data_IF_159731275371
#
_entry.id   IF_159731275371
#
_cell.length_a   1.000
_cell.length_b   1.000
_cell.length_c   1.000
_cell.angle_alpha   90.00
_cell.angle_beta   90.00
_cell.angle_gamma   90.00
#
_symmetry.space_group_name_H-M   'P 1'
#
loop_
_entity.id
_entity.type
_entity.pdbx_description
1 polymer ?
#
# COMPACT_ATOMS: atom_id res chain seq x y z
N UNK A 1 -5.08 17.64 -4.72
CA UNK A 1 -5.96 17.12 -5.92
C UNK A 1 -6.24 19.24 -6.18
N UNK A 2 -6.88 19.23 -7.49
CA UNK A 2 -6.94 20.21 -8.04
C UNK A 2 -7.80 20.35 -8.67
N UNK A 3 -8.88 21.25 -8.73
CA UNK A 3 -10.30 21.30 -9.17
C UNK A 3 -10.65 22.51 -10.27
N UNK A 4 -11.26 22.17 -11.19
CA UNK A 4 -12.47 23.33 -11.81
C UNK A 4 -13.38 23.44 -11.50
N UNK A 5 -13.68 24.85 -10.86
CA UNK A 5 -14.70 24.99 -10.51
C UNK A 5 -15.19 26.34 -10.94
N UNK A 6 -16.63 26.42 -11.56
CA UNK A 6 -17.10 27.56 -12.25
C UNK A 6 -15.65 28.84 -12.96
N UNK A 7 -15.13 28.07 -13.81
CA UNK A 7 -14.10 28.78 -14.77
C UNK A 7 -12.66 28.88 -14.12
N UNK A 8 -13.12 28.64 -12.48
CA UNK A 8 -11.51 28.53 -11.26
C UNK A 8 -10.52 27.76 -11.75
N UNK A 9 -9.49 27.61 -11.33
CA UNK A 9 -8.49 26.71 -10.89
C UNK A 9 -8.44 26.40 -9.17
N UNK A 10 -8.85 26.10 -8.39
CA UNK A 10 -9.09 25.72 -7.03
C UNK A 10 -8.18 25.00 -6.75
N UNK A 11 -7.46 24.69 -5.44
CA UNK A 11 -6.31 24.27 -5.21
C UNK A 11 -7.35 23.50 -4.09
N UNK A 12 -7.00 22.05 -4.23
CA UNK A 12 -7.59 21.46 -2.78
C UNK A 12 -6.75 20.44 -2.27
N UNK A 13 -5.87 20.96 -1.24
CA UNK A 13 -4.90 20.40 -0.87
C UNK A 13 -5.24 19.77 0.29
N UNK A 14 -5.91 19.76 0.58
CA UNK A 14 -6.37 18.64 1.88
C UNK A 14 -7.16 17.27 1.59
N UNK A 15 -7.87 17.20 0.59
CA UNK A 15 -8.21 16.03 -0.37
C UNK A 15 -6.88 15.51 -1.34
N UNK A 16 -6.22 15.55 -0.88
CA UNK A 16 -4.23 15.08 -0.86
C UNK A 16 -4.72 13.46 -1.16
N UNK A 17 -3.80 12.81 -1.50
CA UNK A 17 -3.72 11.31 -1.21
C UNK A 17 -2.29 11.54 0.12
N UNK A 18 -3.31 10.70 0.94
CA UNK A 18 -2.52 10.69 1.99
C UNK A 18 -2.25 9.40 2.56
N UNK A 19 -0.65 9.09 1.57
CA UNK A 19 -0.52 7.77 2.49
C UNK A 19 0.10 7.59 4.12
N UNK A 20 -0.42 6.19 3.98
CA UNK A 20 -0.76 5.60 5.49
C UNK A 20 0.67 5.82 6.08
N UNK A 21 1.60 4.73 5.73
CA UNK A 21 2.88 5.28 6.15
C UNK A 21 3.97 4.95 4.95
N UNK A 22 4.84 5.59 5.14
CA UNK A 22 6.18 5.33 3.65
C UNK A 22 7.88 5.18 4.73
N UNK A 23 8.39 4.47 4.84
CA UNK A 23 9.78 3.81 5.03
C UNK A 23 10.58 4.66 4.31
N UNK A 24 11.68 5.01 4.75
CA UNK A 24 12.79 5.82 3.73
C UNK A 24 13.92 4.68 4.14
N UNK A 25 14.70 3.93 3.41
CA UNK A 25 16.00 3.21 3.81
C UNK A 25 16.90 4.51 4.03
N UNK A 26 18.21 4.23 5.09
CA UNK A 26 19.77 5.29 5.41
C UNK A 26 19.75 5.78 4.06
N UNK A 27 20.53 4.98 2.94
CA UNK A 27 20.78 5.55 1.81
C UNK A 27 20.04 6.41 0.96
N UNK A 28 18.45 6.40 1.34
CA UNK A 28 17.65 7.15 0.69
C UNK A 28 17.65 6.64 -0.61
N UNK A 29 17.90 5.20 -0.86
CA UNK A 29 17.72 4.70 -2.46
C UNK A 29 16.68 4.23 -2.69
N UNK A 30 15.84 3.84 -1.55
CA UNK A 30 14.25 2.95 -1.31
C UNK A 30 14.01 3.39 -0.36
N UNK A 31 12.42 3.53 -1.35
CA UNK A 31 11.37 4.27 -0.03
C UNK A 31 10.57 2.92 -0.13
N UNK A 32 9.51 2.44 0.41
CA UNK A 32 8.88 1.54 0.88
C UNK A 32 7.09 1.91 1.15
N UNK A 33 6.16 2.14 0.49
CA UNK A 33 4.93 2.34 0.67
C UNK A 33 4.38 1.03 1.97
N UNK A 34 3.70 1.59 2.67
CA UNK A 34 3.11 0.75 3.53
C UNK A 34 1.85 0.99 4.10
N UNK A 35 0.60 0.16 3.79
CA UNK A 35 -1.10 0.43 4.64
C UNK A 35 -1.50 -0.76 5.57
N UNK A 36 -1.71 -0.59 6.46
CA UNK A 36 -2.37 -1.45 7.29
C UNK A 36 -3.31 -1.66 7.13
N UNK A 37 -3.82 -3.19 7.09
CA UNK A 37 -5.06 -3.42 7.06
C UNK A 37 -5.75 -4.51 8.28
N UNK A 38 -7.08 -4.62 8.79
CA UNK A 38 -6.91 -5.14 10.06
C UNK A 38 -7.87 -5.94 9.42
N UNK A 39 -8.46 -6.46 8.66
CA UNK A 39 -9.00 -8.19 7.95
C UNK A 39 -8.32 -8.92 7.87
N UNK A 40 -8.86 -10.49 7.84
CA UNK A 40 -7.87 -12.04 8.10
C UNK A 40 -6.78 -11.70 7.30
N UNK A 41 -7.03 -11.32 5.96
CA UNK A 41 -6.01 -12.18 4.55
C UNK A 41 -5.62 -12.88 4.94
N UNK A 42 -6.18 -14.18 5.51
CA UNK A 42 -6.02 -15.47 5.32
C UNK A 42 -6.10 -16.75 4.63
N UNK A 43 -6.70 -16.20 3.58
CA UNK A 43 -7.66 -17.01 2.16
C UNK A 43 -7.68 -16.00 1.01
N UNK A 44 -7.69 -16.77 0.05
CA UNK A 44 -8.14 -15.77 -1.49
C UNK A 44 -9.04 -14.76 -1.24
N UNK A 45 -10.29 -15.43 -0.38
CA UNK A 45 -11.79 -14.96 -0.24
C UNK A 45 -11.54 -13.36 0.56
N UNK A 46 -10.22 -13.29 1.22
CA UNK A 46 -10.33 -12.63 2.63
C UNK A 46 -9.19 -11.68 2.28
N UNK A 47 -8.85 -11.52 0.88
CA UNK A 47 -7.59 -10.79 0.29
C UNK A 47 -7.66 -9.58 0.28
N UNK A 48 -6.57 -8.59 -0.54
CA UNK A 48 -7.13 -7.04 -0.28
C UNK A 48 -7.94 -6.68 -1.67
N UNK A 49 -9.30 -6.32 -1.73
CA UNK A 49 -10.36 -5.88 -2.96
C UNK A 49 -9.60 -4.90 -3.95
N UNK A 50 -10.17 -4.68 -5.03
CA UNK A 50 -9.72 -3.32 -5.80
C UNK A 50 -9.29 -2.33 -5.55
N UNK A 51 -10.52 -2.07 -4.47
CA UNK A 51 -10.11 -0.29 -4.49
C UNK A 51 -8.88 -0.15 -2.85
N UNK A 52 -8.40 -1.72 -2.76
CA UNK A 52 -7.18 -1.59 -1.89
C UNK A 52 -5.98 -1.48 -2.49
N UNK A 53 -6.06 -2.87 -4.06
CA UNK A 53 -5.07 -2.51 -4.67
C UNK A 53 -4.34 -0.96 -5.57
N UNK A 54 -6.15 -0.03 -6.05
CA UNK A 54 -6.03 0.56 -6.98
C UNK A 54 -5.35 2.37 -6.22
N UNK A 55 -5.58 2.02 -4.79
CA UNK A 55 -5.28 3.21 -3.20
C UNK A 55 -3.65 2.51 -3.35
N UNK A 56 -3.23 1.41 -3.20
CA UNK A 56 -1.65 1.32 -3.21
C UNK A 56 -1.06 1.53 -4.86
N UNK A 57 -1.65 1.22 -5.63
CA UNK A 57 -1.04 1.85 -6.68
C UNK A 57 -0.62 3.54 -7.06
N UNK A 58 -1.72 4.26 -6.73
CA UNK A 58 -1.82 5.50 -6.60
C UNK A 58 -0.64 6.03 -5.45
N UNK A 59 -0.41 5.61 -4.60
CA UNK A 59 0.43 5.59 -3.47
C UNK A 59 1.69 5.68 -4.09
N UNK A 60 2.65 4.47 -4.49
CA UNK A 60 3.71 4.37 -5.30
C UNK A 60 3.88 5.18 -6.28
N UNK A 61 3.14 5.43 -7.31
CA UNK A 61 3.16 6.50 -8.50
C UNK A 61 3.44 7.61 -7.79
N UNK A 62 2.55 8.33 -6.71
CA UNK A 62 3.24 9.69 -6.47
C UNK A 62 4.28 9.77 -5.39
N UNK A 63 4.72 8.26 -4.82
CA UNK A 63 6.15 8.65 -4.25
C UNK A 63 7.08 8.82 -5.67
N UNK A 64 7.38 7.57 -6.76
CA UNK A 64 7.86 8.11 -7.72
C UNK A 64 7.99 9.31 -8.20
N UNK A 65 6.69 10.23 -8.16
CA UNK A 65 6.84 10.83 -8.92
C UNK A 65 7.66 12.15 -8.13
N UNK A 66 7.62 12.25 -6.81
CA UNK A 66 8.43 13.14 -5.98
C UNK A 66 9.89 12.51 -5.15
N UNK A 67 9.90 10.93 -5.43
CA UNK A 67 11.53 11.18 -5.21
C UNK A 67 12.52 10.50 -6.47
N UNK A 68 11.83 10.67 -7.77
CA UNK A 68 12.64 10.83 -8.93
C UNK A 68 12.77 9.30 -9.34
N UNK A 69 13.03 8.76 -10.31
CA UNK A 69 13.00 7.68 -11.40
C UNK A 69 14.10 6.41 -10.84
N UNK A 70 14.83 7.58 -10.51
CA UNK A 70 16.44 6.54 -9.80
C UNK A 70 16.32 5.92 -8.56
N UNK A 71 14.95 6.12 -7.86
CA UNK A 71 14.81 5.38 -6.52
C UNK A 71 14.32 4.32 -6.85
N UNK A 72 14.37 3.29 -5.94
CA UNK A 72 13.61 1.87 -5.87
C UNK A 72 12.16 2.48 -4.82
N UNK A 73 11.06 2.19 -5.35
CA UNK A 73 9.46 2.03 -4.65
C UNK A 73 9.56 1.14 -4.87
N UNK A 74 8.84 0.36 -3.50
CA UNK A 74 8.16 -1.31 -3.51
C UNK A 74 6.66 -1.34 -2.40
N UNK A 75 5.88 -1.84 -2.55
CA UNK A 75 4.70 -1.34 -2.34
C UNK A 75 4.41 -3.16 -1.51
N UNK A 76 3.32 -2.61 -0.16
CA UNK A 76 3.51 -3.48 0.67
C UNK A 76 2.07 -3.14 1.82
N UNK A 77 1.05 -4.28 2.23
CA UNK A 77 0.24 -4.23 2.75
C UNK A 77 1.20 -4.99 4.61
N UNK A 78 0.47 -4.58 5.59
CA UNK A 78 0.56 -5.39 7.04
C UNK A 78 -0.62 -5.86 7.50
N UNK A 79 -0.64 -7.06 7.73
CA UNK A 79 -1.61 -7.66 8.52
C UNK A 79 -1.38 -8.15 9.57
N UNK A 80 -2.25 -7.86 10.65
CA UNK A 80 -2.34 -8.72 11.97
C UNK A 80 -2.10 -9.96 12.28
N UNK A 81 -1.15 -10.51 12.43
CA UNK A 81 -1.56 -12.26 12.70
C UNK A 81 0.42 -12.79 12.30
N UNK A 82 0.31 -14.29 12.87
CA UNK A 82 1.59 -15.09 12.65
C UNK A 82 1.85 -16.36 11.30
N UNK A 83 0.39 -16.12 10.94
CA UNK A 83 0.56 -16.99 9.78
C UNK A 83 0.18 -16.19 8.25
N UNK A 84 1.51 -16.05 7.36
CA UNK A 84 1.64 -15.01 6.45
C UNK A 84 1.22 -16.43 4.81
N UNK A 85 -0.03 -16.38 4.79
CA UNK A 85 -0.50 -17.44 3.85
C UNK A 85 -0.49 -16.60 2.14
N UNK A 86 -0.87 -15.26 2.77
CA UNK A 86 -0.93 -14.41 1.20
C UNK A 86 0.67 -13.65 1.35
N UNK A 87 1.24 -13.87 -0.03
CA UNK A 87 2.65 -13.43 0.14
C UNK A 87 2.74 -11.89 -0.60
N UNK A 88 1.97 -12.38 -1.98
CA UNK A 88 1.92 -11.10 -2.56
C UNK A 88 0.55 -11.01 -3.22
N UNK A 89 0.14 -9.75 -4.50
CA UNK A 89 -1.05 -9.80 -4.94
C UNK A 89 -0.47 -8.78 -6.20
N UNK A 90 -0.98 -9.66 -7.26
CA UNK A 90 -0.90 -9.42 -8.46
C UNK A 90 -2.09 -9.06 -9.84
N UNK A 91 -1.41 -8.22 -10.23
CA UNK A 91 -2.94 -7.60 -11.16
C UNK A 91 -2.66 -8.56 -12.55
N UNK A 92 -3.92 -9.52 -13.52
CA UNK A 92 -4.20 -10.35 -13.74
C UNK A 92 -4.93 -9.62 -15.27
N UNK A 93 -4.91 -10.33 -16.25
CA UNK A 93 -6.28 -9.94 -17.54
C UNK A 93 -7.52 -10.78 -16.75
N UNK A 94 -8.79 -10.41 -16.75
CA UNK A 94 -10.05 -10.70 -16.30
C UNK A 94 -10.31 -12.44 -16.92
N UNK A 95 -10.19 -12.99 -17.66
CA UNK A 95 -10.35 -14.02 -18.08
C UNK A 95 -9.06 -14.83 -18.70
N UNK A 96 -8.15 -14.46 -18.69
CA UNK A 96 -6.20 -15.62 -18.76
C UNK A 96 -6.37 -16.50 -17.54
N UNK A 97 -6.45 -17.98 -17.98
CA UNK A 97 -5.79 -19.02 -17.36
C UNK A 97 -4.45 -18.65 -16.83
N UNK A 98 -4.45 -17.95 -15.23
CA UNK A 98 -3.45 -17.76 -14.30
C UNK A 98 -2.86 -18.95 -13.76
N UNK A 99 -1.45 -18.89 -14.59
CA UNK A 99 -0.88 -20.60 -13.70
C UNK A 99 0.59 -19.85 -12.85
N UNK A 100 1.22 -18.53 -13.40
CA UNK A 100 2.49 -18.23 -12.80
C UNK A 100 2.80 -16.61 -12.94
N UNK A 101 3.22 -15.64 -11.97
CA UNK A 101 3.29 -14.67 -11.79
C UNK A 101 3.52 -13.99 -13.16
N UNK A 102 4.52 -14.37 -14.12
CA UNK A 102 4.96 -14.12 -15.50
C UNK A 102 3.43 -14.05 -16.01
N UNK A 103 1.99 -14.13 -16.34
CA UNK A 103 1.01 -14.32 -16.77
C UNK A 103 0.64 -12.65 -16.23
N UNK A 104 0.84 -12.58 -15.55
CA UNK A 104 0.11 -10.73 -14.29
C UNK A 104 0.67 -9.80 -15.21
N UNK A 105 0.19 -8.91 -14.92
CA UNK A 105 0.35 -7.14 -15.51
C UNK A 105 1.77 -6.29 -15.07
N UNK A 106 2.82 -6.41 -15.70
CA UNK A 106 4.20 -5.88 -15.47
C UNK A 106 3.96 -4.63 -15.17
N UNK A 107 2.82 -3.42 -15.96
CA UNK A 107 2.79 -2.26 -15.14
C UNK A 107 2.23 -2.11 -13.94
N UNK A 108 1.38 -3.06 -13.13
CA UNK A 108 1.14 -3.17 -11.67
C UNK A 108 2.33 -3.80 -10.83
N UNK A 109 2.97 -2.87 -10.20
CA UNK A 109 3.94 -3.06 -9.92
C UNK A 109 2.90 -4.44 -8.33
N UNK A 110 3.67 -5.85 -8.27
CA UNK A 110 3.59 -6.23 -6.69
C UNK A 110 3.09 -5.84 -5.79
N UNK A 111 2.15 -6.09 -4.21
CA UNK A 111 1.93 -5.60 -3.68
C UNK A 111 2.27 -6.49 -2.08
N UNK A 112 3.35 -6.56 -2.04
CA UNK A 112 3.72 -7.51 -0.44
C UNK A 112 2.89 -7.60 0.26
N UNK A 113 2.95 -8.99 1.00
CA UNK A 113 2.06 -8.84 2.07
C UNK A 113 2.71 -9.16 3.31
N UNK A 114 2.83 -8.58 4.41
CA UNK A 114 3.65 -9.10 5.67
C UNK A 114 2.75 -9.08 6.72
N UNK A 115 2.88 -10.21 7.65
CA UNK A 115 2.51 -10.55 9.19
C UNK A 115 2.89 -10.04 9.47
N UNK A 116 2.69 -9.53 11.08
CA UNK A 116 3.28 -9.09 12.31
C UNK A 116 2.64 -9.54 13.36
N UNK A 117 2.55 -10.32 14.30
CA UNK A 117 1.93 -10.64 15.37
C UNK A 117 2.14 -9.55 16.33
N UNK A 118 1.26 -8.69 16.27
CA UNK A 118 1.00 -7.49 17.66
C UNK A 118 0.82 -7.91 19.38
N UNK A 119 1.89 -8.31 19.69
CA UNK A 119 1.94 -8.03 20.84
C UNK A 119 1.48 -7.38 21.60
N UNK A 120 0.78 -7.87 22.51
CA UNK A 120 -0.43 -6.60 23.35
C UNK A 120 0.44 -5.32 23.50
N UNK A 121 1.86 -5.36 23.70
CA UNK A 121 2.61 -4.30 24.05
C UNK A 121 2.21 -2.97 23.05
N UNK A 122 2.29 -3.31 21.58
CA UNK A 122 1.78 -2.11 20.41
C UNK A 122 0.62 -1.53 20.93
N UNK A 123 -0.49 -2.49 21.58
CA UNK A 123 -1.79 -1.77 21.59
C UNK A 123 -1.44 -0.87 22.88
N UNK A 124 -0.95 -1.72 24.20
CA UNK A 124 -0.67 -0.65 25.50
C UNK A 124 -0.01 0.50 25.20
N UNK A 125 1.31 0.62 24.60
CA UNK A 125 1.90 1.69 23.75
C UNK A 125 0.98 2.63 23.27
N UNK A 126 0.23 2.84 22.39
CA UNK A 126 -0.84 3.37 21.83
C UNK A 126 -1.92 3.81 22.78
N UNK A 127 -2.47 3.03 23.64
CA UNK A 127 -3.16 3.53 24.85
C UNK A 127 -3.23 4.71 25.54
N UNK A 128 -1.71 4.29 26.14
CA UNK A 128 -0.78 5.41 26.68
C UNK A 128 -0.21 6.61 26.49
N UNK A 129 0.03 7.00 25.38
CA UNK A 129 0.72 7.88 24.67
C UNK A 129 -0.66 8.63 24.26
N UNK A 130 -1.40 8.46 24.86
CA UNK A 130 -2.89 9.75 24.69
C UNK A 130 -3.02 10.39 26.04
N UNK A 131 -2.11 10.77 26.64
CA UNK A 131 -1.70 11.59 27.10
C UNK A 131 -0.34 12.08 27.50
N UNK A 132 -0.05 13.30 26.30
CA UNK A 132 0.74 14.58 26.17
C UNK A 132 0.70 15.39 25.95
#
# INVERSE_FOLDING_TARGET
MNVHWDNEFVPMAQKGQRIDTLLKSEDGQHYAVVDAKYYGAQSPNTAPGWSDLVKQFFYVNAVEEVAGSTVKVTNHFIFPGSKSKLKAAYVAHRNKSISSENDCLSNYPPIHCHYRFCRKVLISGYCTNLQA
#
